data_IF_046234263789
#
_entry.id   IF_046234263789
#
_cell.length_a   1.000
_cell.length_b   1.000
_cell.length_c   1.000
_cell.angle_alpha   90.00
_cell.angle_beta   90.00
_cell.angle_gamma   90.00
#
_symmetry.space_group_name_H-M   'P 1'
#
loop_
_entity.id
_entity.type
_entity.pdbx_description
1 polymer ?
#
# COMPACT_ATOMS: atom_id res chain seq x y z
N UNK A 1 25.15 -11.78 -9.60
CA UNK A 1 25.41 -10.88 -11.27
C UNK A 1 25.52 -9.40 -10.67
N UNK A 2 24.70 -8.70 -9.67
CA UNK A 2 25.21 -7.69 -9.44
C UNK A 2 26.30 -7.23 -8.36
N UNK A 3 26.67 -7.85 -7.66
CA UNK A 3 27.63 -7.79 -6.82
C UNK A 3 29.45 -8.11 -7.46
N UNK A 4 29.39 -9.01 -8.36
CA UNK A 4 30.06 -8.95 -9.12
C UNK A 4 30.64 -7.64 -9.66
N UNK A 5 29.53 -7.14 -10.70
CA UNK A 5 30.02 -6.06 -10.98
C UNK A 5 30.00 -4.84 -10.34
N UNK A 6 29.56 -4.81 -9.51
CA UNK A 6 29.89 -3.39 -8.20
C UNK A 6 31.05 -4.34 -7.63
N UNK A 7 31.32 -5.14 -7.28
CA UNK A 7 32.78 -5.26 -7.08
C UNK A 7 33.55 -4.54 -8.14
N UNK A 8 33.62 -4.88 -9.47
CA UNK A 8 34.51 -4.81 -10.74
C UNK A 8 34.57 -3.02 -10.86
N UNK A 9 33.30 -2.41 -10.67
CA UNK A 9 33.36 -0.81 -10.72
C UNK A 9 34.27 -0.26 -9.16
N UNK A 10 34.26 -1.10 -8.35
CA UNK A 10 35.29 -0.40 -7.31
C UNK A 10 36.61 -1.02 -7.61
N UNK A 11 37.20 -1.93 -8.69
CA UNK A 11 38.32 -2.67 -9.21
C UNK A 11 38.95 -3.55 -8.31
N UNK A 12 38.04 -4.30 -7.66
CA UNK A 12 37.98 -5.00 -6.70
C UNK A 12 38.03 -6.61 -7.38
N UNK A 13 38.88 -7.29 -7.87
CA UNK A 13 39.19 -8.45 -8.70
C UNK A 13 38.41 -9.97 -7.34
N UNK A 14 37.69 -10.09 -8.06
CA UNK A 14 37.12 -11.55 -7.42
C UNK A 14 37.62 -12.89 -7.97
N UNK A 15 37.90 -13.47 -7.29
CA UNK A 15 38.71 -14.57 -7.95
C UNK A 15 38.01 -15.69 -7.70
N UNK A 16 37.73 -17.00 -8.21
CA UNK A 16 36.83 -17.88 -8.28
C UNK A 16 35.39 -18.23 -8.77
N UNK A 17 34.51 -19.41 -8.20
CA UNK A 17 32.91 -19.06 -8.62
C UNK A 17 32.03 -18.55 -7.56
N UNK A 18 31.25 -17.64 -8.01
CA UNK A 18 29.84 -17.54 -7.29
C UNK A 18 28.85 -18.65 -7.50
N UNK A 19 28.97 -19.58 -6.46
CA UNK A 19 27.75 -20.47 -6.05
C UNK A 19 26.59 -20.09 -5.46
N UNK A 20 25.25 -20.48 -5.49
CA UNK A 20 24.26 -20.44 -4.57
C UNK A 20 24.34 -21.96 -2.96
N UNK A 21 24.71 -21.03 -2.13
CA UNK A 21 24.78 -22.43 -1.50
C UNK A 21 23.55 -21.53 0.18
N UNK A 22 23.56 -22.14 0.82
CA UNK A 22 22.87 -22.00 2.55
C UNK A 22 24.38 -21.05 3.39
N UNK A 23 24.02 -20.76 3.61
CA UNK A 23 25.24 -19.69 4.93
C UNK A 23 25.16 -20.38 5.92
N UNK A 24 26.68 -20.98 6.33
CA UNK A 24 27.41 -21.68 7.49
C UNK A 24 26.62 -20.94 8.56
N UNK A 25 26.87 -21.57 9.91
CA UNK A 25 26.54 -21.41 10.97
C UNK A 25 27.46 -20.52 11.54
N UNK A 26 29.35 -20.63 11.37
CA UNK A 26 30.31 -20.01 11.39
C UNK A 26 30.51 -18.79 10.55
N UNK A 27 29.73 -17.96 10.64
CA UNK A 27 29.77 -16.59 9.95
C UNK A 27 30.18 -15.86 10.44
N UNK A 28 30.78 -14.70 9.85
CA UNK A 28 31.54 -13.29 10.30
C UNK A 28 30.33 -12.20 9.84
N UNK A 29 29.98 -11.31 10.56
CA UNK A 29 29.08 -10.37 9.95
C UNK A 29 30.13 -9.35 9.58
N UNK A 30 30.30 -9.12 7.89
CA UNK A 30 31.71 -8.01 7.77
C UNK A 30 30.78 -6.85 7.46
N UNK A 31 29.90 -6.48 6.96
CA UNK A 31 28.97 -5.15 7.49
C UNK A 31 27.22 -5.28 6.88
N UNK A 32 26.86 -4.20 7.35
CA UNK A 32 24.89 -4.35 7.62
C UNK A 32 24.94 -2.81 7.14
N UNK A 33 24.19 -3.14 6.67
CA UNK A 33 22.82 -1.60 6.33
C UNK A 33 21.74 -1.75 6.59
N UNK A 34 21.22 -0.83 7.30
CA UNK A 34 19.71 -0.71 7.99
C UNK A 34 19.09 0.10 7.10
N UNK A 35 17.79 -0.29 6.38
CA UNK A 35 16.48 0.16 5.95
C UNK A 35 16.69 1.83 6.66
N UNK A 36 15.96 2.21 5.76
CA UNK A 36 15.46 3.84 6.17
C UNK A 36 13.96 3.59 7.25
N UNK A 37 13.86 4.58 7.88
CA UNK A 37 12.84 4.37 9.21
C UNK A 37 11.36 3.99 8.40
N UNK A 38 10.59 3.78 9.36
CA UNK A 38 9.38 3.32 9.07
C UNK A 38 8.73 4.77 8.33
N UNK A 39 8.79 5.79 9.34
CA UNK A 39 8.29 7.21 8.87
C UNK A 39 8.42 7.69 7.69
N UNK A 40 9.77 7.37 7.19
CA UNK A 40 9.90 7.28 5.35
C UNK A 40 9.68 6.53 4.63
N UNK A 41 9.28 5.14 4.78
CA UNK A 41 8.93 3.77 4.42
C UNK A 41 7.55 4.11 3.82
N UNK A 42 6.85 4.54 4.67
CA UNK A 42 5.01 4.16 4.49
C UNK A 42 4.81 5.52 3.94
N UNK A 43 5.31 6.92 3.38
CA UNK A 43 5.30 7.56 2.46
C UNK A 43 5.36 7.55 1.26
N UNK A 44 6.16 6.60 1.15
CA UNK A 44 6.99 6.12 -0.48
C UNK A 44 6.23 4.35 -0.88
N UNK A 45 5.55 4.34 0.33
CA UNK A 45 4.54 3.04 -0.16
C UNK A 45 3.20 3.20 -0.36
N UNK A 46 3.04 4.43 0.16
CA UNK A 46 1.26 4.75 -0.05
C UNK A 46 1.29 5.51 -0.78
N UNK A 47 2.13 6.77 -1.10
CA UNK A 47 1.71 7.56 -2.17
C UNK A 47 2.39 7.12 -3.72
N UNK A 48 3.85 6.00 -3.73
CA UNK A 48 4.47 5.67 -4.84
C UNK A 48 3.45 4.49 -5.30
N UNK A 49 2.79 3.95 -4.21
CA UNK A 49 2.38 2.51 -4.44
C UNK A 49 3.52 1.33 -4.79
N UNK A 50 4.65 1.72 -3.75
CA UNK A 50 5.78 0.79 -3.98
C UNK A 50 5.11 -0.97 -3.39
N UNK A 51 4.94 -2.09 -4.12
CA UNK A 51 5.12 -2.99 -4.18
C UNK A 51 5.84 -3.55 -3.29
N UNK A 52 7.37 -3.58 -3.20
CA UNK A 52 8.02 -3.85 -2.56
C UNK A 52 8.55 -3.74 -1.26
N UNK A 53 7.86 -2.16 -0.77
CA UNK A 53 8.07 -1.65 0.03
C UNK A 53 6.54 -2.55 0.88
N UNK A 54 5.43 -2.57 0.46
CA UNK A 54 4.22 -3.38 0.64
C UNK A 54 4.49 -4.81 1.24
N UNK A 55 4.61 -5.30 0.06
CA UNK A 55 5.70 -7.17 0.58
C UNK A 55 6.44 -7.11 1.81
N UNK A 56 7.63 -6.11 1.76
CA UNK A 56 8.37 -6.11 2.53
C UNK A 56 7.72 -6.05 4.47
N UNK A 57 7.19 -4.87 4.21
CA UNK A 57 6.85 -5.00 5.77
C UNK A 57 6.01 -6.20 6.48
N UNK A 58 4.95 -6.65 5.09
CA UNK A 58 4.20 -7.67 5.52
C UNK A 58 4.71 -8.55 5.89
N UNK A 59 5.58 -8.67 5.28
CA UNK A 59 6.70 -10.22 5.54
C UNK A 59 7.84 -10.04 6.90
N UNK A 60 7.90 -8.84 7.20
CA UNK A 60 8.26 -8.36 8.53
C UNK A 60 7.12 -8.35 9.69
N UNK A 61 6.00 -8.63 9.81
CA UNK A 61 4.85 -9.28 10.63
C UNK A 61 5.45 -10.30 11.15
N UNK A 62 5.51 -11.49 9.88
CA UNK A 62 5.94 -12.90 10.42
C UNK A 62 6.82 -13.12 11.15
N UNK A 63 8.11 -12.36 10.19
CA UNK A 63 9.60 -12.16 11.24
C UNK A 63 10.02 -11.72 12.66
N UNK A 64 8.72 -11.13 13.46
CA UNK A 64 8.58 -10.38 14.64
C UNK A 64 8.25 -12.01 15.62
N UNK A 65 7.71 -12.51 15.00
CA UNK A 65 7.90 -13.70 15.85
C UNK A 65 8.25 -15.24 15.27
N UNK A 66 9.70 -15.26 14.63
CA UNK A 66 9.91 -16.21 13.99
C UNK A 66 11.39 -15.97 14.23
N UNK A 67 11.76 -17.50 14.78
CA UNK A 67 13.41 -17.25 15.36
C UNK A 67 14.42 -17.47 13.82
N UNK A 68 13.36 -18.08 12.87
CA UNK A 68 13.37 -19.05 11.31
C UNK A 68 13.41 -17.31 10.61
N UNK A 69 13.95 -18.09 9.07
CA UNK A 69 12.96 -16.99 8.18
C UNK A 69 11.56 -16.90 8.07
N UNK A 70 11.17 -16.17 8.04
CA UNK A 70 9.52 -16.25 7.98
C UNK A 70 9.06 -16.32 6.49
N UNK A 71 7.81 -16.80 6.34
CA UNK A 71 6.93 -16.93 5.49
C UNK A 71 5.68 -15.93 5.53
N UNK A 72 5.06 -16.41 3.95
CA UNK A 72 3.62 -15.38 3.47
C UNK A 72 3.04 -15.86 4.73
N UNK A 73 2.50 -17.04 5.26
CA UNK A 73 1.86 -17.68 6.54
C UNK A 73 2.06 -17.23 7.59
N UNK A 74 3.09 -17.23 7.59
CA UNK A 74 3.28 -16.48 9.19
C UNK A 74 3.34 -15.24 9.19
N UNK A 75 3.14 -14.18 7.93
CA UNK A 75 2.68 -12.67 8.12
C UNK A 75 1.74 -12.47 8.01
N UNK A 76 0.52 -13.57 7.45
CA UNK A 76 -0.54 -13.40 7.14
C UNK A 76 -1.53 -13.91 8.53
N UNK A 77 -1.02 -14.59 9.29
CA UNK A 77 -1.16 -14.61 10.84
C UNK A 77 -0.81 -13.94 12.13
N UNK A 78 0.12 -13.32 11.31
CA UNK A 78 0.37 -11.85 12.33
C UNK A 78 -0.52 -10.84 12.35
N UNK A 79 -0.48 -10.34 10.52
CA UNK A 79 -1.73 -9.95 10.53
C UNK A 79 -2.44 -9.80 11.06
N UNK A 80 -3.54 -11.56 10.67
CA UNK A 80 -5.09 -11.76 11.30
C UNK A 80 -5.18 -11.32 12.69
N UNK A 81 -4.23 -11.77 13.55
CA UNK A 81 -4.40 -11.80 14.69
C UNK A 81 -4.13 -9.84 15.25
N UNK A 82 -3.34 -9.66 14.48
CA UNK A 82 -3.79 -7.84 14.76
C UNK A 82 -4.88 -7.05 14.39
N UNK A 83 -5.23 -7.32 13.45
CA UNK A 83 -6.58 -7.19 12.68
C UNK A 83 -7.90 -7.50 13.83
N UNK A 84 -7.81 -8.49 14.15
CA UNK A 84 -8.89 -8.75 15.22
C UNK A 84 -8.87 -8.26 16.23
N UNK A 85 -7.59 -8.16 17.12
CA UNK A 85 -7.44 -7.59 18.60
C UNK A 85 -8.15 -6.34 18.32
N UNK A 86 -6.87 -5.39 17.29
CA UNK A 86 -7.08 -3.86 17.09
C UNK A 86 -8.54 -3.43 16.47
N UNK A 87 -9.11 -4.27 15.65
CA UNK A 87 -10.22 -3.75 15.22
C UNK A 87 -11.31 -4.71 14.89
N UNK A 88 -11.38 -5.72 15.63
CA UNK A 88 -12.43 -6.51 16.09
C UNK A 88 -13.17 -7.03 14.12
N UNK A 89 -12.12 -7.20 13.05
CA UNK A 89 -12.31 -7.71 11.79
C UNK A 89 -11.85 -8.83 11.83
N UNK A 90 -12.53 -9.82 11.73
CA UNK A 90 -12.79 -11.50 11.11
C UNK A 90 -12.34 -11.39 9.39
N UNK A 91 -13.44 -10.68 8.75
CA UNK A 91 -13.36 -10.86 7.59
C UNK A 91 -12.47 -9.92 6.47
N UNK A 92 -11.41 -9.17 7.21
CA UNK A 92 -10.52 -8.51 5.96
C UNK A 92 -9.41 -9.63 6.50
N UNK A 93 -9.35 -10.77 6.96
CA UNK A 93 -8.32 -11.89 6.92
C UNK A 93 -8.08 -12.17 5.73
N UNK A 94 -8.38 -11.84 4.76
CA UNK A 94 -7.92 -12.93 3.48
C UNK A 94 -7.04 -11.67 2.57
N UNK A 95 -5.46 -11.59 3.28
CA UNK A 95 -4.29 -10.84 2.91
C UNK A 95 -3.56 -11.93 2.58
N UNK A 96 -3.24 -11.53 1.00
CA UNK A 96 -2.10 -13.18 0.74
C UNK A 96 -0.44 -12.74 0.81
N UNK A 97 -0.17 -11.42 0.40
CA UNK A 97 0.92 -10.54 0.17
C UNK A 97 1.26 -9.28 0.55
N UNK A 98 0.31 -8.85 0.98
CA UNK A 98 0.07 -6.78 1.35
C UNK A 98 0.21 -6.00 0.61
N UNK A 99 0.37 -6.54 -0.81
CA UNK A 99 0.26 -5.76 -1.59
C UNK A 99 -0.82 -4.76 -2.41
N UNK A 100 -1.64 -5.98 -2.66
CA UNK A 100 -2.66 -5.89 -2.62
C UNK A 100 -3.10 -6.72 -4.83
N UNK A 101 -1.94 -7.51 -5.25
CA UNK A 101 -1.93 -7.95 -6.07
C UNK A 101 -2.58 -9.53 -6.53
N UNK A 102 -2.93 -9.99 -5.48
CA UNK A 102 -3.79 -11.32 -5.85
C UNK A 102 -5.49 -11.12 -6.43
N UNK A 103 -5.42 -11.92 -7.32
CA UNK A 103 -6.92 -12.45 -7.73
C UNK A 103 -8.04 -12.82 -6.65
N UNK A 104 -7.08 -13.15 -5.47
CA UNK A 104 -8.39 -14.28 -4.86
C UNK A 104 -8.82 -13.44 -3.14
N UNK A 105 -8.01 -12.01 -3.21
CA UNK A 105 -8.06 -11.40 -2.17
C UNK A 105 -9.05 -10.92 -2.63
N UNK A 106 -10.53 -10.40 -1.87
CA UNK A 106 -11.67 -9.66 -2.22
C UNK A 106 -12.50 -8.76 -0.80
N UNK A 107 -12.04 -7.69 -0.80
CA UNK A 107 -12.99 -6.41 0.39
C UNK A 107 -13.98 -5.36 -0.38
N UNK A 108 -14.84 -5.52 0.54
CA UNK A 108 -16.28 -4.49 0.02
C UNK A 108 -15.59 -3.21 0.62
N UNK A 109 -16.10 -1.96 -0.55
CA UNK A 109 -16.20 -0.61 0.24
C UNK A 109 -16.03 -0.77 1.61
N UNK A 110 -17.68 -1.53 2.34
CA UNK A 110 -18.23 -1.10 3.37
C UNK A 110 -17.18 -1.50 4.51
N UNK A 111 -16.29 -2.51 4.03
CA UNK A 111 -14.86 -3.46 5.20
C UNK A 111 -13.69 -2.22 4.93
N UNK A 112 -13.54 -1.47 3.98
CA UNK A 112 -12.78 -0.59 3.93
C UNK A 112 -12.97 0.87 4.31
N UNK A 113 -14.10 1.20 4.41
CA UNK A 113 -14.57 2.15 5.50
C UNK A 113 -14.69 1.93 6.75
N UNK A 114 -14.94 1.19 7.25
CA UNK A 114 -14.82 0.49 8.42
C UNK A 114 -13.63 0.61 8.74
N UNK A 115 -12.72 0.13 8.38
CA UNK A 115 -11.33 0.11 8.60
C UNK A 115 -10.53 1.66 8.50
N UNK A 116 -10.65 2.15 7.58
CA UNK A 116 -10.59 4.58 7.52
C UNK A 116 -11.08 4.31 8.95
N UNK A 117 -12.50 4.13 9.35
CA UNK A 117 -12.59 4.80 10.67
C UNK A 117 -12.23 4.14 11.91
N UNK A 118 -11.67 3.55 11.65
CA UNK A 118 -10.88 2.64 12.88
C UNK A 118 -9.65 3.67 13.25
N UNK A 119 -8.33 3.39 11.78
CA UNK A 119 -7.52 4.38 11.53
C UNK A 119 -8.16 5.58 12.07
N UNK A 120 -8.88 6.40 11.67
CA UNK A 120 -9.53 7.48 11.88
C UNK A 120 -9.52 8.26 13.33
N UNK A 121 -9.76 6.95 14.05
CA UNK A 121 -9.94 7.44 15.25
C UNK A 121 -8.96 6.91 16.28
N UNK A 122 -7.68 6.72 15.91
CA UNK A 122 -6.30 6.10 16.04
C UNK A 122 -5.67 7.45 16.85
N UNK A 123 -4.63 7.34 17.67
CA UNK A 123 -3.65 8.47 17.70
C UNK A 123 -2.86 8.48 16.21
N UNK A 124 -2.58 7.62 15.54
CA UNK A 124 -1.86 7.87 14.38
C UNK A 124 -2.50 8.30 13.17
N UNK A 125 -3.58 8.41 13.24
CA UNK A 125 -4.65 9.08 12.03
C UNK A 125 -3.75 10.04 11.59
N UNK A 126 -3.03 11.05 12.05
CA UNK A 126 -2.99 12.18 11.00
C UNK A 126 -1.66 11.57 10.18
N UNK A 127 -0.68 11.25 11.24
CA UNK A 127 0.22 10.48 10.21
C UNK A 127 -0.08 9.40 9.06
N UNK A 128 -0.84 8.79 9.49
CA UNK A 128 -1.68 7.97 8.27
C UNK A 128 -2.00 8.61 7.20
N UNK A 129 -3.15 9.99 7.68
CA UNK A 129 -3.68 10.69 6.41
C UNK A 129 -1.98 11.00 5.29
N UNK A 130 -1.33 12.14 6.20
CA UNK A 130 0.01 12.01 5.61
C UNK A 130 0.43 11.41 4.73
N UNK A 131 0.72 10.18 4.48
CA UNK A 131 1.53 8.92 3.94
C UNK A 131 0.80 8.93 2.94
N UNK A 132 -0.61 9.37 2.50
CA UNK A 132 -1.86 9.16 0.99
C UNK A 132 -1.26 9.90 0.38
N UNK A 133 -1.57 9.51 -1.13
CA UNK A 133 -1.54 10.42 -2.52
C UNK A 133 -2.49 11.57 -2.32
N UNK A 134 -2.13 12.78 -2.81
CA UNK A 134 -2.69 14.02 -2.69
C UNK A 134 -3.00 14.82 -4.30
N UNK A 135 -4.16 14.93 -4.26
CA UNK A 135 -3.96 15.67 -6.14
C UNK A 135 -3.37 16.93 -6.29
N UNK A 136 -2.48 17.17 -6.87
CA UNK A 136 -1.49 18.19 -7.22
C UNK A 136 -0.57 18.47 -6.71
N UNK A 137 -0.21 17.48 -5.72
CA UNK A 137 0.91 17.33 -4.96
C UNK A 137 1.54 16.55 -5.00
N UNK A 138 1.71 15.42 -4.78
CA UNK A 138 2.42 13.99 -4.66
C UNK A 138 1.88 12.40 -4.88
N UNK A 139 2.32 11.43 -5.32
CA UNK A 139 1.94 10.58 -5.84
C UNK A 139 1.31 10.01 -6.55
N UNK A 140 0.57 8.83 -6.76
CA UNK A 140 -0.36 7.91 -8.18
C UNK A 140 -1.79 9.53 -8.16
N UNK A 141 -2.03 10.63 -7.23
CA UNK A 141 -3.24 11.62 -7.21
C UNK A 141 -2.26 12.49 -8.16
N UNK A 142 -1.15 12.70 -8.12
CA UNK A 142 -0.26 14.24 -8.45
C UNK A 142 -1.49 15.16 -10.05
N UNK A 143 -1.95 13.85 -10.33
CA UNK A 143 -2.57 14.17 -12.14
C UNK A 143 -3.97 14.61 -11.89
N UNK A 144 -4.38 13.59 -10.98
CA UNK A 144 -6.24 13.23 -10.82
C UNK A 144 -6.83 14.04 -9.82
N UNK A 145 -7.89 14.44 -10.19
CA UNK A 145 -8.54 15.18 -9.18
C UNK A 145 -8.48 16.90 -9.00
N UNK A 146 -8.12 17.34 -9.56
CA UNK A 146 -6.97 18.85 -8.91
C UNK A 146 -8.24 19.21 -8.51
N UNK A 147 -9.04 19.54 -8.79
CA UNK A 147 -10.35 20.79 -8.01
C UNK A 147 -10.46 20.17 -6.65
N UNK A 148 -9.61 18.82 -5.90
CA UNK A 148 -10.00 18.29 -4.68
C UNK A 148 -8.54 18.37 -4.03
N UNK A 149 -7.48 19.43 -4.50
CA UNK A 149 -6.28 19.65 -3.87
C UNK A 149 -6.56 20.21 -2.03
N UNK A 150 -5.83 19.11 -1.55
CA UNK A 150 -5.96 19.40 0.14
C UNK A 150 -7.07 19.20 0.88
N UNK A 151 -7.96 18.49 -0.06
CA UNK A 151 -9.46 17.51 0.60
C UNK A 151 -9.11 16.54 0.20
N UNK A 152 -8.91 15.65 -0.68
CA UNK A 152 -8.47 14.13 -0.83
C UNK A 152 -6.91 13.53 -1.18
N UNK A 153 -6.93 12.81 0.10
CA UNK A 153 -6.62 12.02 0.67
C UNK A 153 -6.68 10.69 -0.14
N UNK A 154 -5.96 10.03 -0.45
CA UNK A 154 -6.38 8.68 -1.16
C UNK A 154 -4.84 7.78 -1.53
N UNK A 155 -5.00 6.12 -0.94
CA UNK A 155 -4.56 5.32 -1.79
C UNK A 155 -5.29 5.30 -3.08
N UNK A 156 -4.74 4.64 -3.63
CA UNK A 156 -5.17 4.23 -5.52
C UNK A 156 -5.10 2.79 -5.82
N UNK A 157 -5.47 2.24 -5.97
CA UNK A 157 -5.81 0.99 -6.57
C UNK A 157 -5.86 0.64 -8.27
N UNK A 158 -4.41 -0.01 -8.79
CA UNK A 158 -4.94 -0.36 -10.10
C UNK A 158 -4.59 -1.76 -10.37
N UNK A 159 -5.36 -2.52 -11.17
CA UNK A 159 -5.01 -3.98 -11.97
C UNK A 159 -5.66 -3.42 -13.52
N UNK A 160 -5.32 -4.26 -14.03
CA UNK A 160 -5.45 -4.70 -15.62
C UNK A 160 -7.09 -4.20 -15.53
N UNK A 161 -8.13 -4.59 -14.84
CA UNK A 161 -9.48 -4.74 -14.95
C UNK A 161 -10.39 -4.09 -13.86
N UNK A 162 -9.43 -2.96 -12.86
CA UNK A 162 -9.76 -2.90 -11.20
C UNK A 162 -9.44 -1.58 -11.29
N UNK A 163 -9.89 -0.68 -11.02
CA UNK A 163 -9.12 0.43 -10.44
C UNK A 163 -10.75 1.09 -8.72
N UNK A 164 -9.36 1.66 -8.36
CA UNK A 164 -9.90 2.36 -7.06
C UNK A 164 -9.20 3.05 -6.11
N UNK A 165 -9.96 3.74 -5.16
CA UNK A 165 -10.03 5.04 -4.35
C UNK A 165 -10.30 4.49 -2.95
N UNK A 166 -9.54 4.68 -1.91
CA UNK A 166 -9.99 4.52 -0.33
C UNK A 166 -9.10 5.77 -0.02
N UNK A 167 -9.88 6.43 1.41
CA UNK A 167 -9.06 6.76 1.97
C UNK A 167 -10.12 8.63 2.48
N UNK A 168 -9.75 9.22 2.57
CA UNK A 168 -10.18 10.37 3.25
C UNK A 168 -10.79 11.89 2.94
N UNK A 169 -11.81 12.49 2.43
CA UNK A 169 -11.88 13.41 2.05
C UNK A 169 -12.39 14.46 2.80
N UNK A 170 -11.88 15.27 3.26
CA UNK A 170 -11.71 16.94 3.89
C UNK A 170 -13.22 18.16 3.34
N UNK A 171 -14.31 17.77 3.64
CA UNK A 171 -14.91 18.77 2.63
C UNK A 171 -14.83 20.26 3.93
N UNK A 172 -15.36 21.39 2.34
CA UNK A 172 -15.71 22.86 2.76
C UNK A 172 -16.79 22.80 4.40
N UNK A 173 -17.11 22.41 4.70
CA UNK A 173 -18.17 22.17 5.80
C UNK A 173 -16.91 22.20 6.97
N UNK A 174 -16.39 21.24 6.93
CA UNK A 174 -14.96 21.01 8.11
C UNK A 174 -15.29 19.63 8.63
N UNK A 175 -16.12 19.05 8.30
CA UNK A 175 -16.26 17.65 7.87
C UNK A 175 -15.16 16.73 6.90
N UNK A 176 -14.65 15.69 8.01
CA UNK A 176 -14.26 14.45 6.93
C UNK A 176 -15.03 13.21 6.89
N UNK A 177 -15.07 13.16 5.51
CA UNK A 177 -15.68 12.10 5.01
C UNK A 177 -14.73 10.58 4.72
N UNK A 178 -15.10 9.27 5.02
CA UNK A 178 -14.13 8.27 5.03
C UNK A 178 -15.00 7.83 3.42
N UNK A 179 -14.08 7.49 2.79
CA UNK A 179 -14.59 7.34 1.44
C UNK A 179 -13.90 5.99 0.59
N UNK A 180 -14.66 5.20 -0.20
CA UNK A 180 -14.01 3.99 -1.42
C UNK A 180 -14.94 3.79 -2.09
N UNK A 181 -13.91 3.61 -3.25
CA UNK A 181 -15.07 4.05 -4.33
C UNK A 181 -13.87 2.19 -5.08
N UNK A 182 -14.67 1.30 -5.78
CA UNK A 182 -13.85 0.15 -6.35
C UNK A 182 -14.94 -0.20 -7.72
N UNK A 183 -14.11 -0.53 -8.31
CA UNK A 183 -14.48 -0.67 -9.93
C UNK A 183 -13.96 -2.13 -10.21
N UNK A 184 -14.38 -2.59 -10.69
CA UNK A 184 -14.09 -3.74 -11.00
C UNK A 184 -14.58 -4.55 -12.52
N UNK A 185 -14.07 -5.52 -13.35
CA UNK A 185 -14.45 -5.77 -14.72
C UNK A 185 -14.25 -4.80 -15.74
N UNK A 186 -13.63 -3.58 -15.13
CA UNK A 186 -12.59 -2.57 -16.43
C UNK A 186 -12.80 -3.28 -17.86
N UNK A 187 -13.45 -4.01 -18.44
CA UNK A 187 -12.87 -4.78 -19.75
C UNK A 187 -11.55 -3.75 -20.38
N UNK A 188 -10.91 -4.64 -20.92
CA UNK A 188 -9.69 -4.32 -22.01
C UNK A 188 -9.61 -4.35 -23.46
N UNK A 189 -11.49 -4.06 -23.96
CA UNK A 189 -11.79 -3.79 -25.15
C UNK A 189 -12.19 -2.13 -25.50
N UNK A 190 -12.46 -1.70 -26.41
CA UNK A 190 -12.59 -0.54 -27.00
C UNK A 190 -12.95 0.44 -26.39
N UNK A 191 -13.39 0.22 -24.93
CA UNK A 191 -14.62 1.14 -24.18
C UNK A 191 -13.56 1.37 -22.84
N UNK A 192 -12.42 0.85 -22.98
CA UNK A 192 -11.49 0.85 -21.38
C UNK A 192 -11.38 2.46 -20.98
N UNK A 193 -11.27 3.52 -22.08
CA UNK A 193 -10.95 4.94 -21.59
C UNK A 193 -12.12 5.28 -21.49
N UNK A 194 -13.24 4.57 -22.03
CA UNK A 194 -14.69 5.23 -21.50
C UNK A 194 -15.04 4.91 -19.94
N UNK A 195 -15.17 3.86 -19.58
CA UNK A 195 -15.30 3.14 -18.55
C UNK A 195 -14.56 3.92 -17.32
N UNK A 196 -13.18 4.27 -17.44
CA UNK A 196 -12.61 4.89 -16.52
C UNK A 196 -12.48 6.31 -16.64
N UNK A 197 -12.74 6.65 -17.46
CA UNK A 197 -13.75 8.25 -17.38
C UNK A 197 -14.96 8.20 -17.04
N UNK A 198 -15.55 7.51 -17.08
CA UNK A 198 -17.32 7.18 -16.59
C UNK A 198 -16.95 6.77 -14.60
N UNK A 199 -16.18 6.37 -14.13
CA UNK A 199 -15.52 5.56 -12.64
C UNK A 199 -15.09 7.17 -12.28
N UNK A 200 -13.85 8.04 -12.49
CA UNK A 200 -13.34 9.40 -12.19
C UNK A 200 -14.61 10.63 -12.26
N UNK A 201 -15.60 10.42 -13.12
CA UNK A 201 -17.01 11.25 -13.57
C UNK A 201 -17.69 10.82 -12.07
N UNK A 202 -18.08 9.77 -12.03
CA UNK A 202 -18.71 9.36 -10.57
C UNK A 202 -18.01 9.51 -9.24
N UNK A 203 -17.02 9.38 -8.82
CA UNK A 203 -15.94 9.75 -8.33
C UNK A 203 -15.91 11.29 -7.81
N UNK A 204 -15.80 12.35 -8.96
CA UNK A 204 -15.82 13.48 -8.66
C UNK A 204 -17.22 13.98 -8.86
N UNK A 205 -18.36 13.35 -8.88
CA UNK A 205 -19.72 14.00 -8.42
C UNK A 205 -20.07 13.55 -7.17
N UNK A 206 -20.09 12.21 -6.75
CA UNK A 206 -19.87 12.07 -5.50
C UNK A 206 -19.03 13.24 -4.26
N UNK A 207 -17.74 13.46 -4.81
CA UNK A 207 -17.03 14.07 -3.88
C UNK A 207 -17.56 15.28 -3.73
N UNK A 208 -17.98 15.84 -4.96
CA UNK A 208 -18.82 17.54 -4.95
C UNK A 208 -19.92 17.51 -3.64
N UNK A 209 -20.74 16.13 -3.97
CA UNK A 209 -21.85 16.38 -3.28
C UNK A 209 -21.41 16.45 -1.58
N UNK A 210 -20.76 15.63 -1.53
CA UNK A 210 -20.11 15.82 -0.11
C UNK A 210 -19.47 16.57 0.39
N UNK A 211 -18.76 17.93 -0.52
CA UNK A 211 -18.27 19.38 -0.62
C UNK A 211 -19.48 20.17 -0.27
N UNK A 212 -20.29 20.16 -0.89
CA UNK A 212 -21.61 20.88 -1.01
C UNK A 212 -22.85 20.92 0.11
N UNK A 213 -22.66 19.41 0.73
CA UNK A 213 -23.64 19.01 1.85
C UNK A 213 -22.97 19.69 3.34
N UNK A 214 -24.44 20.61 3.68
CA UNK A 214 -24.39 21.39 4.59
C UNK A 214 -24.69 20.88 6.17
#
# INVERSE_FOLDING_TARGET
VALKQILAAQKIKLTGTIIAAKASNNTILVAAQNSADLSEILPKMNKDSNNLYAKSLFMSLGAYKTTNQATYADARQQYIRVFQRKFNFPELANVENGAGLSRTEKISTAHMTQLLGAIYQSPENNYFISTLATPGESGTLQSEFPQFKQKLFAKTGSLSDVKAYSGYFRATNGHTYLISFIANDINATENTTSQLQAFKQLVTAALNQLDTTQ
#
